data_IF_543347392685
#
_entry.id   IF_543347392685
#
_cell.length_a   1.000
_cell.length_b   1.000
_cell.length_c   1.000
_cell.angle_alpha   90.00
_cell.angle_beta   90.00
_cell.angle_gamma   90.00
#
_symmetry.space_group_name_H-M   'P 1'
#
loop_
_entity.id
_entity.type
_entity.pdbx_description
1 polymer ?
#
# COMPACT_ATOMS: atom_id res chain seq x y z
N UNK A 1 -10.28 -21.74 33.14
CA UNK A 1 -10.64 -22.58 31.56
C UNK A 1 -10.63 -22.02 30.23
N UNK A 2 -11.32 -21.18 30.57
CA UNK A 2 -11.71 -20.03 29.25
C UNK A 2 -10.69 -19.96 28.36
N UNK A 3 -9.29 -19.91 28.57
CA UNK A 3 -8.10 -19.02 27.98
C UNK A 3 -7.52 -20.47 26.89
N UNK A 4 -7.38 -21.38 27.85
CA UNK A 4 -6.80 -23.02 27.39
C UNK A 4 -7.62 -23.18 25.93
N UNK A 5 -9.28 -23.08 26.84
CA UNK A 5 -10.18 -23.45 25.82
C UNK A 5 -9.93 -22.76 24.10
N UNK A 6 -10.15 -21.30 24.18
CA UNK A 6 -9.40 -20.33 23.10
C UNK A 6 -7.96 -20.34 22.50
N UNK A 7 -7.09 -21.08 23.40
CA UNK A 7 -5.89 -21.88 22.75
C UNK A 7 -5.60 -22.78 21.85
N UNK A 8 -6.80 -23.70 22.62
CA UNK A 8 -7.09 -25.00 21.86
C UNK A 8 -8.02 -24.67 20.37
N UNK A 9 -8.69 -23.87 20.26
CA UNK A 9 -9.57 -23.40 19.23
C UNK A 9 -8.87 -22.72 17.92
N UNK A 10 -7.82 -21.59 18.27
CA UNK A 10 -7.01 -21.42 18.08
C UNK A 10 -5.90 -22.05 17.15
N UNK A 11 -5.31 -23.19 17.78
CA UNK A 11 -4.73 -24.00 17.52
C UNK A 11 -5.17 -25.32 16.13
N UNK A 12 -6.06 -25.80 17.00
CA UNK A 12 -7.31 -26.40 15.68
C UNK A 12 -7.31 -25.33 14.83
N UNK A 13 -7.60 -24.68 14.74
CA UNK A 13 -7.51 -23.23 13.54
C UNK A 13 -6.69 -23.29 12.68
N UNK A 14 -5.04 -23.37 13.37
CA UNK A 14 -4.00 -23.76 12.95
C UNK A 14 -3.69 -24.75 12.40
N UNK A 15 -3.97 -25.95 13.01
CA UNK A 15 -3.92 -27.49 12.38
C UNK A 15 -4.51 -27.36 11.36
N UNK A 16 -5.94 -26.93 11.10
CA UNK A 16 -7.07 -26.82 9.82
C UNK A 16 -6.59 -25.93 8.66
N UNK A 17 -5.52 -24.79 8.79
CA UNK A 17 -4.73 -24.10 7.69
C UNK A 17 -3.59 -25.05 7.24
N UNK A 18 -3.27 -25.63 8.29
CA UNK A 18 -2.12 -27.22 7.68
C UNK A 18 -2.48 -28.21 7.15
N UNK A 19 -3.58 -28.55 7.29
CA UNK A 19 -3.90 -29.67 6.83
C UNK A 19 -4.99 -29.73 5.79
N UNK A 20 -5.63 -28.30 5.85
CA UNK A 20 -6.60 -28.31 4.31
C UNK A 20 -6.41 -27.16 3.41
N UNK A 21 -5.50 -27.16 2.30
CA UNK A 21 -7.45 -26.74 0.83
C UNK A 21 -7.04 -25.64 0.86
N UNK A 22 -7.20 -24.74 2.12
CA UNK A 22 -7.59 -23.56 1.64
C UNK A 22 -6.68 -22.29 0.57
N UNK A 23 -7.92 -22.38 -0.02
CA UNK A 23 -7.02 -22.06 -1.87
C UNK A 23 -6.73 -20.35 -1.43
N UNK A 24 -6.09 -19.79 -1.75
CA UNK A 24 -5.56 -18.24 -2.05
C UNK A 24 -6.88 -17.64 -2.33
N UNK A 25 -7.74 -16.62 -1.98
CA UNK A 25 -8.66 -15.31 -2.72
C UNK A 25 -7.90 -14.81 -3.72
N UNK A 26 -7.83 -15.24 -5.11
CA UNK A 26 -7.06 -14.04 -6.00
C UNK A 26 -7.63 -12.86 -6.06
N UNK A 27 -9.31 -13.12 -5.92
CA UNK A 27 -10.33 -11.45 -5.72
C UNK A 27 -11.68 -12.62 -4.86
N UNK A 28 -12.17 -11.47 -4.66
CA UNK A 28 -13.86 -11.59 -3.85
C UNK A 28 -14.33 -12.56 -4.36
N UNK A 29 -14.44 -12.89 -5.82
CA UNK A 29 -15.02 -14.39 -6.48
C UNK A 29 -14.55 -14.82 -7.41
N UNK A 30 -13.11 -15.15 -6.85
CA UNK A 30 -11.88 -16.38 -7.59
C UNK A 30 -10.72 -16.73 -6.93
N UNK A 31 -10.65 -18.01 -6.31
CA UNK A 31 -9.73 -18.55 -5.42
C UNK A 31 -8.61 -19.03 -6.49
N UNK A 32 -7.29 -19.28 -6.13
CA UNK A 32 -6.97 -19.85 -6.62
C UNK A 32 -5.31 -20.97 -5.93
N UNK A 33 -4.68 -21.41 -6.80
CA UNK A 33 -3.50 -22.04 -6.32
C UNK A 33 -2.37 -21.51 -5.43
N UNK A 34 -2.23 -21.77 -5.05
CA UNK A 34 -0.68 -21.17 -4.18
C UNK A 34 0.60 -21.38 -5.44
N UNK A 35 0.53 -22.46 -5.98
CA UNK A 35 1.51 -21.94 -6.79
C UNK A 35 1.53 -21.05 -8.06
N UNK A 36 0.13 -20.62 -8.50
CA UNK A 36 0.01 -18.89 -9.35
C UNK A 36 0.14 -17.96 -8.14
N UNK A 37 -0.51 -18.47 -6.89
CA UNK A 37 0.02 -17.44 -5.91
C UNK A 37 1.94 -16.80 -6.21
N UNK A 38 2.56 -17.85 -5.93
CA UNK A 38 4.03 -17.95 -6.22
C UNK A 38 4.73 -17.54 -7.24
N UNK A 39 4.11 -17.90 -8.17
CA UNK A 39 4.51 -17.27 -9.87
C UNK A 39 4.51 -15.94 -9.96
N UNK A 40 3.55 -15.62 -9.35
CA UNK A 40 2.75 -13.88 -9.56
C UNK A 40 3.68 -13.16 -8.54
N UNK A 41 4.26 -13.80 -7.16
CA UNK A 41 4.60 -12.90 -6.63
C UNK A 41 6.35 -12.87 -6.96
N UNK A 42 6.50 -14.17 -7.67
CA UNK A 42 8.23 -14.20 -7.92
C UNK A 42 8.45 -13.03 -8.98
N UNK A 43 7.46 -13.08 -9.79
CA UNK A 43 7.79 -12.01 -10.66
C UNK A 43 7.45 -10.59 -10.45
N UNK A 44 6.88 -10.31 -9.59
CA UNK A 44 6.89 -8.74 -8.95
C UNK A 44 8.18 -8.58 -7.89
N UNK A 45 8.23 -9.47 -7.48
CA UNK A 45 10.17 -9.77 -7.03
C UNK A 45 10.99 -9.53 -7.82
N UNK A 46 10.92 -10.16 -8.92
CA UNK A 46 11.57 -10.02 -9.90
C UNK A 46 11.87 -8.45 -10.97
N UNK A 47 10.59 -8.17 -10.98
CA UNK A 47 10.51 -6.54 -11.10
C UNK A 47 10.80 -5.69 -10.23
N UNK A 48 10.49 -5.80 -8.91
CA UNK A 48 11.43 -4.69 -8.01
C UNK A 48 12.83 -4.91 -8.24
N UNK A 49 13.35 -6.53 -8.04
CA UNK A 49 15.00 -6.43 -8.14
C UNK A 49 15.61 -5.40 -9.54
N UNK A 50 15.14 -6.20 -10.13
CA UNK A 50 15.64 -5.44 -11.64
C UNK A 50 15.20 -4.36 -11.86
N UNK A 51 14.48 -3.76 -11.15
CA UNK A 51 14.32 -1.93 -11.38
C UNK A 51 15.84 -1.43 -10.69
N UNK A 52 16.63 -1.00 -12.21
CA UNK A 52 17.51 0.17 -11.92
C UNK A 52 16.93 1.73 -11.59
N UNK A 53 16.06 2.12 -11.79
CA UNK A 53 15.38 3.31 -12.01
C UNK A 53 14.97 3.36 -10.14
N UNK A 54 14.17 4.66 -10.23
CA UNK A 54 13.28 4.67 -8.80
C UNK A 54 12.12 3.67 -8.71
N UNK A 55 12.47 3.61 -7.35
CA UNK A 55 11.12 2.49 -6.77
C UNK A 55 9.58 2.75 -7.28
N UNK A 56 9.41 3.86 -7.43
CA UNK A 56 8.22 4.47 -7.92
C UNK A 56 8.00 3.94 -9.09
N UNK A 57 8.76 4.08 -10.00
CA UNK A 57 8.92 3.45 -11.30
C UNK A 57 8.58 1.78 -11.44
N UNK A 58 9.02 0.83 -10.54
CA UNK A 58 8.80 -0.29 -10.27
C UNK A 58 7.77 -0.62 -9.79
N UNK A 59 7.36 0.13 -8.97
CA UNK A 59 5.92 -0.08 -8.41
C UNK A 59 4.60 0.40 -9.32
N UNK A 60 4.64 1.16 -10.19
CA UNK A 60 4.27 1.43 -11.17
C UNK A 60 4.03 0.15 -12.25
N UNK A 61 5.37 -0.69 -12.36
CA UNK A 61 4.97 -1.77 -13.27
C UNK A 61 4.44 -2.99 -12.70
N UNK A 62 4.33 -3.11 -11.55
CA UNK A 62 3.78 -3.99 -10.68
C UNK A 62 2.21 -3.91 -10.40
N UNK A 63 1.87 -2.10 -10.73
CA UNK A 63 0.31 -1.64 -10.89
C UNK A 63 0.30 -2.51 -11.80
N UNK A 64 0.47 -2.37 -12.87
CA UNK A 64 -0.08 -2.40 -14.32
C UNK A 64 -0.03 -3.74 -14.99
N UNK A 65 1.35 -4.67 -14.35
CA UNK A 65 1.16 -6.10 -14.55
C UNK A 65 -0.26 -6.72 -13.65
N UNK A 66 -0.45 -6.34 -12.44
CA UNK A 66 -1.75 -6.30 -11.81
C UNK A 66 -2.90 -6.14 -12.52
N UNK A 67 -3.24 -5.19 -13.56
CA UNK A 67 -4.34 -4.68 -13.87
C UNK A 67 -4.77 -5.93 -15.14
N UNK A 68 -3.40 -5.98 -15.36
CA UNK A 68 -3.64 -7.04 -17.13
C UNK A 68 -3.50 -8.59 -16.41
N UNK A 69 -3.26 -8.90 -14.91
CA UNK A 69 -3.52 -9.91 -14.68
C UNK A 69 -5.18 -10.32 -13.91
N UNK A 70 -5.51 -9.21 -13.61
CA UNK A 70 -7.00 -9.19 -12.96
C UNK A 70 -8.25 -9.15 -14.06
N UNK A 71 -8.06 -8.54 -15.21
CA UNK A 71 -8.55 -9.04 -16.26
C UNK A 71 -8.62 -10.35 -16.95
N UNK A 72 -7.37 -11.27 -16.87
CA UNK A 72 -7.36 -12.74 -17.02
C UNK A 72 -7.98 -13.22 -16.08
N UNK A 73 -8.44 -14.37 -16.44
CA UNK A 73 -9.29 -15.69 -15.73
C UNK A 73 -8.07 -16.49 -15.27
N UNK A 74 -7.48 -16.42 -14.48
CA UNK A 74 -5.74 -17.39 -14.24
C UNK A 74 -5.96 -18.60 -13.69
N UNK A 75 -7.36 -18.39 -13.16
CA UNK A 75 -7.68 -19.73 -12.42
C UNK A 75 -8.53 -21.07 -13.74
N UNK A 76 -8.38 -20.49 -14.96
CA UNK A 76 -8.29 -21.97 -15.85
C UNK A 76 -7.27 -21.98 -16.63
N UNK A 77 -6.23 -21.44 -16.26
CA UNK A 77 -4.89 -21.57 -16.69
C UNK A 77 -3.94 -22.55 -16.00
N UNK A 78 -3.36 -23.43 -16.56
CA UNK A 78 -2.67 -24.25 -16.03
C UNK A 78 -1.08 -23.32 -15.67
N UNK A 79 -0.56 -24.08 -14.61
CA UNK A 79 0.78 -23.28 -13.77
C UNK A 79 2.06 -22.75 -15.03
N UNK A 80 2.01 -23.67 -15.79
CA UNK A 80 3.20 -23.33 -17.09
C UNK A 80 2.81 -22.08 -18.31
N UNK A 81 1.41 -22.07 -18.43
CA UNK A 81 0.82 -21.20 -18.70
C UNK A 81 0.82 -19.90 -18.67
N UNK A 82 0.77 -19.64 -16.81
CA UNK A 82 0.79 -18.64 -16.48
C UNK A 82 2.15 -18.26 -16.15
N UNK A 83 3.34 -19.08 -15.60
CA UNK A 83 4.85 -18.46 -15.64
C UNK A 83 4.80 -17.71 -17.00
N UNK A 84 4.58 -18.37 -18.39
CA UNK A 84 4.52 -17.67 -19.74
C UNK A 84 4.30 -16.79 -19.89
N UNK A 85 2.90 -16.60 -19.12
CA UNK A 85 2.08 -15.75 -19.71
C UNK A 85 2.85 -14.45 -18.61
N UNK A 86 3.35 -14.42 -17.38
CA UNK A 86 4.29 -13.71 -16.74
C UNK A 86 5.20 -13.17 -17.03
N UNK A 87 6.08 -13.59 -17.98
CA UNK A 87 6.80 -13.86 -18.51
C UNK A 87 6.99 -12.47 -19.57
N UNK A 88 5.70 -12.85 -20.71
CA UNK A 88 5.49 -11.83 -21.46
C UNK A 88 4.67 -10.88 -20.96
N UNK A 89 4.21 -10.95 -20.60
CA UNK A 89 3.29 -9.30 -19.78
C UNK A 89 4.35 -8.65 -18.88
N UNK A 90 5.40 -9.25 -18.15
CA UNK A 90 6.03 -8.60 -17.25
C UNK A 90 7.24 -7.85 -18.16
N UNK A 91 7.61 -8.80 -19.00
CA UNK A 91 8.47 -7.62 -20.11
C UNK A 91 7.92 -6.54 -21.24
N UNK A 92 6.47 -6.70 -21.38
CA UNK A 92 5.89 -5.73 -22.09
C UNK A 92 5.24 -4.51 -21.27
N UNK A 93 4.59 -4.93 -19.63
CA UNK A 93 4.96 -4.00 -18.93
C UNK A 93 5.53 -3.65 -18.85
N UNK A 94 6.96 -3.36 -18.42
CA UNK A 94 8.23 -2.69 -18.32
C UNK A 94 8.33 -1.74 -19.31
N UNK A 95 8.30 -2.44 -20.10
CA UNK A 95 8.30 -1.43 -22.11
C UNK A 95 7.79 0.27 -22.03
N UNK A 96 6.42 -0.81 -21.64
CA UNK A 96 4.93 0.52 -21.97
C UNK A 96 5.00 1.68 -20.81
N UNK A 97 5.17 1.39 -19.07
CA UNK A 97 4.61 1.98 -17.78
C UNK A 97 6.01 2.86 -18.54
N UNK A 98 5.49 4.53 -18.38
CA UNK A 98 6.71 5.36 -18.61
C UNK A 98 8.04 5.24 -17.59
N UNK A 99 8.76 5.80 -17.81
CA UNK A 99 10.09 5.90 -16.82
C UNK A 99 9.63 6.94 -15.83
N UNK A 100 9.28 8.06 -16.68
CA UNK A 100 9.33 9.29 -16.33
C UNK A 100 7.95 9.74 -15.93
N UNK A 101 8.00 9.94 -14.40
CA UNK A 101 6.69 10.52 -13.60
C UNK A 101 5.76 11.27 -14.16
N UNK A 102 6.13 12.28 -14.79
CA UNK A 102 5.49 13.47 -15.06
C UNK A 102 4.76 13.31 -16.41
N UNK A 103 5.39 11.69 -17.24
CA UNK A 103 4.26 11.35 -18.47
C UNK A 103 3.31 10.83 -17.79
N UNK A 104 2.84 10.43 -16.55
CA UNK A 104 1.36 10.12 -16.24
C UNK A 104 0.70 10.96 -15.70
N UNK A 105 -0.44 11.25 -16.04
CA UNK A 105 -1.53 11.88 -15.54
C UNK A 105 -1.27 12.10 -14.22
N UNK A 106 -1.61 13.03 -13.81
CA UNK A 106 -2.61 13.75 -12.03
C UNK A 106 -3.43 13.03 -11.50
N UNK A 107 -3.36 12.80 -10.20
CA UNK A 107 -4.73 12.13 -9.82
C UNK A 107 -5.85 13.00 -9.80
N UNK A 108 -7.06 12.90 -10.18
CA UNK A 108 -8.07 13.77 -10.00
C UNK A 108 -8.47 14.22 -8.86
N UNK A 109 -9.68 14.60 -8.47
CA UNK A 109 -10.04 15.38 -7.36
C UNK A 109 -10.81 14.11 -6.28
N UNK A 110 -11.21 13.26 -7.04
CA UNK A 110 -11.79 11.89 -6.34
C UNK A 110 -10.65 11.56 -5.41
N UNK A 111 -10.02 11.35 -6.47
CA UNK A 111 -8.53 9.79 -6.14
C UNK A 111 -7.57 11.06 -4.98
N UNK A 112 -7.53 12.35 -5.17
CA UNK A 112 -6.70 12.87 -3.91
C UNK A 112 -7.56 12.91 -2.49
N UNK A 113 -8.90 13.09 -2.98
CA UNK A 113 -9.76 12.94 -1.47
C UNK A 113 -9.68 12.09 -0.93
N UNK A 114 -9.62 10.92 -2.01
CA UNK A 114 -9.89 9.52 -1.28
C UNK A 114 -8.39 9.08 -0.46
N UNK A 115 -7.66 9.30 -1.63
CA UNK A 115 -5.74 9.43 -1.12
C UNK A 115 -5.90 10.16 0.63
N UNK A 116 -6.20 11.41 0.84
CA UNK A 116 -6.14 12.29 2.14
C UNK A 116 -6.78 11.52 2.82
N UNK A 117 -7.91 10.96 2.76
CA UNK A 117 -9.07 10.25 3.73
C UNK A 117 -7.97 8.61 4.32
N UNK A 118 -7.01 8.31 3.31
CA UNK A 118 -6.61 7.39 3.35
C UNK A 118 -5.45 7.50 4.13
N UNK A 119 -4.63 8.29 3.89
CA UNK A 119 -3.43 8.50 4.37
C UNK A 119 -3.56 9.10 6.12
N UNK A 120 -4.70 9.81 6.55
CA UNK A 120 -5.19 10.16 7.47
C UNK A 120 -5.66 8.90 8.68
N UNK A 121 -6.10 7.79 7.95
CA UNK A 121 -5.92 6.33 8.37
C UNK A 121 -4.78 5.43 9.33
N UNK A 122 -3.90 5.70 7.96
CA UNK A 122 -2.53 5.19 8.27
C UNK A 122 -1.80 5.77 9.17
N UNK A 123 -1.75 7.35 8.86
CA UNK A 123 -0.95 7.84 9.57
C UNK A 123 -1.16 8.45 10.92
N UNK A 124 -2.57 7.91 11.38
CA UNK A 124 -3.46 8.05 12.88
C UNK A 124 -2.66 7.24 14.36
N UNK A 125 -1.92 7.85 14.90
CA UNK A 125 -1.64 7.19 16.16
C UNK A 125 -2.18 7.10 17.32
N UNK A 126 -3.64 6.62 17.72
CA UNK A 126 -4.50 6.70 19.03
C UNK A 126 -3.63 6.35 20.03
N UNK A 127 -3.14 5.55 20.25
CA UNK A 127 -1.91 4.75 21.52
C UNK A 127 -0.62 5.07 21.15
N UNK A 128 0.02 4.84 22.52
CA UNK A 128 1.60 4.96 23.10
C UNK A 128 1.79 6.59 23.15
N UNK A 129 3.35 6.41 23.18
CA UNK A 129 4.11 7.63 23.82
C UNK A 129 3.54 8.81 22.21
N UNK A 130 3.54 8.35 20.75
CA UNK A 130 3.99 8.80 19.26
C UNK A 130 2.27 9.19 18.98
N UNK A 131 0.73 9.75 20.07
CA UNK A 131 0.06 9.44 19.90
C UNK A 131 -0.47 11.45 19.92
N UNK A 132 -1.03 11.36 18.58
CA UNK A 132 -1.47 13.00 17.86
C UNK A 132 -2.39 13.31 18.48
N UNK A 133 -3.73 13.75 17.40
CA UNK A 133 -5.08 14.32 17.29
C UNK A 133 -5.83 14.05 18.61
N UNK A 134 -6.05 12.31 18.86
CA UNK A 134 -6.96 11.45 19.28
C UNK A 134 -6.88 11.98 20.53
N UNK A 135 -6.13 12.06 21.16
CA UNK A 135 -5.84 12.74 22.68
C UNK A 135 -7.28 14.00 23.24
N UNK A 136 -7.45 14.30 21.93
CA UNK A 136 -8.58 16.17 22.02
C UNK A 136 -9.73 15.36 21.56
N UNK A 137 -10.33 14.39 21.74
CA UNK A 137 -11.50 13.42 21.47
C UNK A 137 -12.27 13.32 19.80
N UNK A 138 -13.28 12.21 20.26
CA UNK A 138 -14.06 12.54 18.79
C UNK A 138 -14.35 13.76 18.08
N UNK A 139 -14.77 14.75 18.98
CA UNK A 139 -15.19 15.65 17.89
C UNK A 139 -13.75 16.29 17.10
N UNK A 140 -12.77 15.97 17.33
CA UNK A 140 -11.51 16.60 17.15
C UNK A 140 -10.96 15.43 16.05
N UNK A 141 -11.58 14.70 15.81
CA UNK A 141 -11.21 13.22 14.97
C UNK A 141 -11.83 13.57 13.70
N UNK A 142 -13.33 13.77 13.79
CA UNK A 142 -13.76 14.05 12.87
C UNK A 142 -13.46 15.61 12.02
N UNK A 143 -13.40 16.95 13.04
CA UNK A 143 -12.74 17.85 12.70
C UNK A 143 -11.00 17.32 11.76
N UNK A 144 -10.85 16.84 12.10
CA UNK A 144 -9.48 16.05 11.45
C UNK A 144 -9.92 15.69 10.08
N UNK A 145 -10.79 14.89 9.83
CA UNK A 145 -11.11 14.13 9.24
C UNK A 145 -11.59 14.87 7.74
N UNK A 146 -12.54 15.85 8.50
CA UNK A 146 -13.03 17.07 7.90
C UNK A 146 -11.90 17.82 7.28
N UNK A 147 -10.68 18.20 7.91
CA UNK A 147 -9.58 18.96 6.74
C UNK A 147 -9.50 18.37 6.00
N UNK A 148 -8.73 16.63 6.02
CA UNK A 148 -8.11 16.06 5.30
C UNK A 148 -8.92 15.29 3.99
N UNK A 149 -10.18 15.73 4.31
CA UNK A 149 -11.19 15.67 2.86
C UNK A 149 -11.21 16.93 1.66
N UNK A 150 -11.28 17.84 2.60
CA UNK A 150 -11.21 19.34 2.18
C UNK A 150 -9.54 19.71 1.78
N UNK A 151 -8.33 19.04 2.22
CA UNK A 151 -7.35 19.25 1.95
C UNK A 151 -6.58 20.43 1.44
N UNK A 152 -6.74 21.49 2.50
CA UNK A 152 -6.38 22.96 2.53
C UNK A 152 -6.09 23.77 3.91
N UNK A 153 -5.04 24.18 3.78
CA UNK A 153 -4.93 24.76 5.20
C UNK A 153 -3.94 23.76 5.80
N UNK A 154 -3.94 24.28 7.22
CA UNK A 154 -3.38 23.44 8.31
C UNK A 154 -3.53 21.57 8.32
N UNK A 155 -2.33 21.15 8.28
CA UNK A 155 -2.58 19.98 8.36
C UNK A 155 -2.59 19.07 10.19
N UNK A 156 -3.96 18.29 9.92
CA UNK A 156 -3.83 18.27 11.52
C UNK A 156 -2.71 16.92 11.81
N UNK A 157 -1.95 17.21 13.41
CA UNK A 157 -0.89 16.85 13.83
C UNK A 157 -1.95 14.81 14.24
N UNK A 158 -1.97 14.26 13.85
CA UNK A 158 -2.07 12.96 13.52
C UNK A 158 -1.31 11.97 14.30
N UNK A 159 0.01 12.58 14.23
CA UNK A 159 0.60 11.82 14.99
C UNK A 159 2.10 13.13 15.50
N UNK A 160 2.59 12.38 16.58
CA UNK A 160 3.99 13.52 16.76
C UNK A 160 4.86 14.05 15.92
N UNK A 161 5.35 13.05 15.02
CA UNK A 161 6.13 13.36 13.81
C UNK A 161 5.56 14.72 12.46
N UNK A 162 4.42 14.82 12.74
CA UNK A 162 3.89 15.65 11.78
C UNK A 162 4.18 17.50 12.17
N UNK A 163 5.00 17.75 11.65
CA UNK A 163 5.74 19.66 11.79
C UNK A 163 4.45 20.30 11.26
N UNK A 164 4.53 21.78 11.48
CA UNK A 164 3.54 22.76 11.52
C UNK A 164 3.45 22.68 10.22
N UNK A 165 2.94 22.60 9.33
CA UNK A 165 2.60 22.36 7.66
C UNK A 165 1.54 22.69 7.46
N UNK A 166 1.35 23.06 5.99
CA UNK A 166 0.11 22.94 5.28
C UNK A 166 -0.02 21.90 4.16
N UNK A 167 -0.83 21.70 4.14
CA UNK A 167 -1.50 20.31 2.75
C UNK A 167 -0.97 21.28 1.31
N UNK A 168 -0.95 22.10 0.80
CA UNK A 168 0.02 23.01 0.27
C UNK A 168 0.80 22.71 0.20
N UNK A 169 1.66 23.20 1.01
CA UNK A 169 3.07 23.38 1.46
C UNK A 169 3.60 22.06 1.29
N UNK A 170 3.29 20.64 1.50
CA UNK A 170 3.39 19.29 1.21
C UNK A 170 3.26 18.68 -0.41
N UNK A 171 1.91 19.37 -0.99
CA UNK A 171 1.41 18.89 -2.58
C UNK A 171 2.42 19.53 -3.24
N UNK A 172 2.88 20.85 -3.04
CA UNK A 172 3.90 21.71 -3.58
C UNK A 172 5.33 20.97 -3.59
N UNK A 173 5.60 20.40 -2.49
CA UNK A 173 7.13 19.55 -2.30
C UNK A 173 7.64 18.59 -3.34
N UNK A 174 8.54 18.61 -4.08
CA UNK A 174 8.85 17.34 -4.68
C UNK A 174 9.60 16.77 -3.64
N UNK A 175 9.43 15.06 -3.91
CA UNK A 175 9.89 14.21 -2.80
C UNK A 175 11.40 13.89 -3.69
N UNK A 176 12.70 14.31 -3.43
CA UNK A 176 13.58 14.12 -3.80
C UNK A 176 14.30 12.71 -2.85
N UNK A 177 14.22 11.81 -3.48
CA UNK A 177 14.50 10.51 -2.56
C UNK A 177 15.74 10.32 -3.00
N UNK A 178 16.36 10.63 -2.12
CA UNK A 178 18.04 9.83 -2.12
C UNK A 178 18.35 8.63 -2.31
N UNK A 179 19.35 7.94 -2.67
CA UNK A 179 19.42 6.65 -3.03
C UNK A 179 19.45 6.07 -1.83
N UNK A 180 19.48 5.97 -0.79
CA UNK A 180 19.63 5.24 0.51
C UNK A 180 17.94 5.34 0.99
N UNK A 181 17.42 6.07 0.96
CA UNK A 181 16.00 6.14 1.00
C UNK A 181 15.62 5.10 -0.31
N UNK A 182 15.63 5.54 -1.32
CA UNK A 182 15.56 4.68 -2.66
C UNK A 182 15.36 2.89 -2.16
N UNK A 183 16.41 2.95 -1.66
CA UNK A 183 17.12 1.59 -1.25
C UNK A 183 15.70 1.49 0.07
N UNK A 184 15.67 2.00 1.06
CA UNK A 184 14.91 1.64 1.96
C UNK A 184 13.68 0.93 1.65
N UNK A 185 13.09 1.94 1.06
CA UNK A 185 11.82 1.79 0.21
C UNK A 185 11.57 0.14 -0.33
N UNK A 186 12.92 -0.09 -1.20
CA UNK A 186 12.75 -1.31 -2.44
C UNK A 186 13.09 -2.46 -1.34
N UNK A 187 13.60 -2.30 -0.29
CA UNK A 187 13.77 -3.13 0.76
C UNK A 187 12.23 -3.54 1.69
N UNK A 188 11.71 -2.35 1.88
CA UNK A 188 10.31 -3.06 2.86
C UNK A 188 9.32 -3.48 1.60
N UNK A 189 9.48 -2.62 0.66
CA UNK A 189 8.64 -3.59 -0.75
C UNK A 189 8.83 -5.45 -1.09
N UNK A 190 10.34 -5.30 -0.97
CA UNK A 190 10.49 -6.74 -1.20
C UNK A 190 10.03 -7.89 -0.04
N UNK A 191 10.18 -6.95 0.86
CA UNK A 191 10.17 -7.68 2.39
C UNK A 191 8.21 -7.87 2.62
N UNK A 192 7.56 -6.49 2.09
CA UNK A 192 6.16 -7.80 2.16
C UNK A 192 5.27 -8.01 0.77
N UNK A 193 5.73 -8.02 -0.11
CA UNK A 193 5.64 -9.30 -1.40
C UNK A 193 6.38 -10.22 -0.93
N UNK A 194 7.45 -11.15 -0.76
CA UNK A 194 8.45 -11.89 -0.55
C UNK A 194 7.15 -12.59 0.66
N UNK A 195 6.65 -12.07 1.76
CA UNK A 195 5.84 -12.79 2.78
C UNK A 195 4.82 -13.00 2.39
N UNK A 196 4.26 -12.10 1.86
CA UNK A 196 3.15 -12.31 1.55
C UNK A 196 1.57 -11.74 2.46
N UNK A 197 2.07 -11.23 3.68
CA UNK A 197 1.30 -10.42 4.68
C UNK A 197 0.34 -9.47 4.24
N UNK A 198 0.17 -9.33 3.04
CA UNK A 198 -1.00 -7.98 2.12
C UNK A 198 -2.36 -8.68 2.44
N UNK A 199 -2.46 -9.71 2.05
CA UNK A 199 -3.59 -10.87 1.73
C UNK A 199 -3.97 -11.62 2.73
N UNK A 200 -5.02 -12.08 2.16
CA UNK A 200 -5.87 -13.79 3.43
C UNK A 200 -5.33 -13.02 5.01
N UNK A 201 -5.46 -14.30 5.72
CA UNK A 201 -5.45 -14.79 7.33
C UNK A 201 -4.85 -12.89 7.72
N UNK A 202 -3.54 -13.59 7.09
CA UNK A 202 -2.83 -12.20 8.00
C UNK A 202 -3.35 -10.87 7.68
N UNK A 203 -4.13 -10.72 6.60
CA UNK A 203 -4.35 -8.92 6.35
C UNK A 203 -6.00 -8.99 6.76
N UNK A 204 -7.01 -9.62 7.70
CA UNK A 204 -8.08 -9.34 7.44
C UNK A 204 -9.01 -10.05 6.44
N UNK A 205 -8.36 -11.38 6.24
CA UNK A 205 -8.73 -12.09 5.06
C UNK A 205 -9.30 -11.22 3.34
N UNK A 206 -8.68 -10.46 3.29
CA UNK A 206 -8.70 -9.43 2.01
C UNK A 206 -8.12 -10.46 0.77
N UNK A 207 -8.55 -10.40 -0.27
CA UNK A 207 -8.21 -11.15 -1.37
C UNK A 207 -6.47 -10.32 -1.95
N UNK A 208 -5.66 -11.29 -2.34
CA UNK A 208 -5.12 -11.30 -3.08
C UNK A 208 -4.87 -9.71 -4.14
N UNK A 209 -5.64 -9.81 -4.67
CA UNK A 209 -5.28 -8.54 -6.02
C UNK A 209 -5.75 -7.35 -4.92
N UNK A 210 -6.71 -7.07 -4.19
CA UNK A 210 -7.56 -5.92 -3.06
C UNK A 210 -6.17 -5.84 -1.90
N UNK A 211 -5.81 -6.75 -1.59
CA UNK A 211 -3.97 -6.60 -0.63
C UNK A 211 -2.72 -5.86 -1.48
N UNK A 212 -2.66 -6.40 -2.57
CA UNK A 212 -1.79 -5.85 -3.50
C UNK A 212 -2.12 -4.04 -3.55
N UNK A 213 -2.94 -4.08 -4.18
CA UNK A 213 -3.38 -2.61 -3.83
C UNK A 213 -3.14 -1.60 -3.02
N UNK A 214 -3.77 -2.21 -1.88
CA UNK A 214 -3.23 -1.86 -0.65
C UNK A 214 -1.78 -1.33 -0.35
N UNK A 215 -1.31 -2.15 -0.24
CA UNK A 215 0.61 -2.33 -0.40
C UNK A 215 0.82 -1.48 -1.16
N UNK A 216 1.04 -1.43 -2.72
CA UNK A 216 1.24 -0.71 -3.61
C UNK A 216 0.64 0.82 -3.55
N UNK A 217 -0.33 1.59 -2.81
CA UNK A 217 -1.25 2.49 -2.27
C UNK A 217 -0.14 3.18 -1.03
N UNK A 218 0.56 2.38 -0.46
CA UNK A 218 1.38 2.71 0.77
C UNK A 218 2.27 3.52 0.52
N UNK A 219 3.04 3.63 -0.31
CA UNK A 219 4.10 4.33 -1.29
C UNK A 219 3.75 5.67 -1.38
N UNK A 220 2.71 6.51 -1.82
CA UNK A 220 1.93 7.35 -1.92
C UNK A 220 1.78 8.23 -0.33
N UNK A 221 1.65 7.34 0.73
CA UNK A 221 1.26 7.55 2.03
C UNK A 221 2.58 7.62 2.66
N UNK A 222 3.40 6.70 2.63
CA UNK A 222 4.72 6.71 3.10
C UNK A 222 5.44 8.31 2.44
N UNK A 223 5.67 8.17 1.58
CA UNK A 223 6.11 9.57 0.80
C UNK A 223 5.23 10.96 1.66
N UNK A 224 3.81 11.03 1.26
CA UNK A 224 3.27 12.24 1.68
C UNK A 224 3.94 12.05 2.97
N UNK A 225 3.31 11.09 4.16
CA UNK A 225 3.83 11.16 5.26
C UNK A 225 5.44 11.72 5.71
N UNK A 226 6.06 11.57 4.93
CA UNK A 226 7.51 12.14 5.06
C UNK A 226 7.64 13.46 4.65
N UNK A 227 6.84 13.82 3.83
CA UNK A 227 6.92 15.44 3.34
C UNK A 227 6.21 16.11 4.58
N UNK A 228 5.47 15.84 5.25
CA UNK A 228 4.59 16.00 6.35
C UNK A 228 5.64 16.40 7.90
N UNK A 229 6.86 15.52 7.51
CA UNK A 229 7.86 15.98 8.53
C UNK A 229 8.40 17.23 8.77
N UNK A 230 9.17 17.85 9.75
CA UNK A 230 10.30 18.46 9.88
C UNK A 230 11.14 18.65 8.75
N UNK A 231 11.43 19.75 7.87
CA UNK A 231 11.93 19.57 6.52
C UNK A 231 13.67 19.78 6.89
N UNK A 232 14.32 19.79 8.32
CA UNK A 232 15.51 19.55 9.16
C UNK A 232 15.69 18.13 9.46
N UNK A 233 15.25 17.25 9.43
CA UNK A 233 15.32 15.67 9.61
C UNK A 233 15.89 15.11 8.24
N UNK A 234 16.81 14.43 8.18
CA UNK A 234 16.87 13.45 6.69
C UNK A 234 16.32 12.69 5.66
N UNK A 235 15.92 12.28 4.71
CA UNK A 235 15.02 12.24 4.16
C UNK A 235 14.83 10.49 4.48
N UNK A 236 15.93 9.77 5.26
CA UNK A 236 15.95 8.34 4.97
C UNK A 236 15.59 8.11 6.65
N UNK A 237 15.00 9.06 7.46
CA UNK A 237 15.02 8.47 9.12
C UNK A 237 13.40 9.29 8.61
N UNK A 238 13.08 10.30 7.63
CA UNK A 238 11.62 10.39 7.75
C UNK A 238 10.66 9.69 6.96
N UNK A 239 11.32 9.01 6.08
CA UNK A 239 11.27 7.66 5.10
C UNK A 239 10.91 6.42 6.44
N UNK A 240 11.85 6.12 6.75
CA UNK A 240 11.77 5.34 7.90
C UNK A 240 10.75 5.01 9.02
N UNK A 241 10.79 6.52 9.86
CA UNK A 241 9.48 6.66 10.71
C UNK A 241 7.99 6.57 10.03
N UNK A 242 7.96 6.79 8.77
CA UNK A 242 6.83 6.50 8.14
C UNK A 242 6.28 5.56 7.44
N UNK A 243 7.32 4.49 7.65
CA UNK A 243 7.48 3.03 7.47
C UNK A 243 6.72 2.56 8.39
N UNK A 244 7.43 2.77 9.79
CA UNK A 244 6.98 2.53 10.84
C UNK A 244 5.46 2.63 11.51
N UNK A 245 5.34 3.59 10.99
CA UNK A 245 3.81 4.45 11.16
C UNK A 245 3.07 3.53 10.34
N UNK A 246 3.26 3.63 8.64
CA UNK A 246 2.43 2.68 7.82
C UNK A 246 2.05 1.18 8.43
N UNK A 247 3.15 0.77 8.72
CA UNK A 247 3.45 -0.71 8.37
C UNK A 247 2.63 -1.46 9.99
N UNK A 248 2.54 -0.42 10.79
CA UNK A 248 1.89 -0.81 12.28
C UNK A 248 0.32 -1.47 11.99
N UNK A 249 -0.54 -0.86 10.41
CA UNK A 249 -1.23 -0.79 10.22
C UNK A 249 -2.26 -2.45 9.53
N UNK A 250 -0.73 -3.30 9.02
CA UNK A 250 -0.88 -4.16 8.50
C UNK A 250 -1.33 -5.48 9.32
N UNK A 251 -2.49 -5.68 9.07
CA UNK A 251 -2.96 -7.15 10.53
C UNK A 251 -3.49 -6.89 11.61
N UNK A 252 -3.17 -5.53 11.95
CA UNK A 252 -3.27 -4.79 13.22
C UNK A 252 -4.73 -4.04 13.45
N UNK A 253 -5.11 -2.77 12.69
CA UNK A 253 -5.85 -2.39 12.65
C UNK A 253 -7.03 -2.41 11.70
N UNK A 254 -7.93 -3.51 12.74
CA UNK A 254 -9.50 -3.42 11.94
C UNK A 254 -10.29 -2.78 11.38
N UNK A 255 -9.72 -1.47 11.72
CA UNK A 255 -10.90 -0.17 10.49
C UNK A 255 -10.19 -0.57 8.94
N UNK A 256 -8.80 -0.99 8.83
CA UNK A 256 -8.76 -1.24 7.30
C UNK A 256 -9.24 -2.27 6.44
N UNK A 257 -9.53 -3.23 7.74
CA UNK A 257 -10.30 -4.38 7.06
C UNK A 257 -11.71 -4.07 7.06
N UNK A 258 -12.20 -3.05 7.40
CA UNK A 258 -13.93 -2.37 7.30
C UNK A 258 -14.54 -2.22 5.56
N UNK A 259 -15.78 -3.22 5.56
CA UNK A 259 -16.21 -2.83 4.27
C UNK A 259 -15.88 -1.57 3.76
N UNK A 260 -16.33 0.01 4.44
CA UNK A 260 -16.00 1.08 3.67
C UNK A 260 -15.22 1.72 3.28
N UNK A 261 -13.84 1.28 4.21
CA UNK A 261 -12.57 1.40 3.44
C UNK A 261 -11.86 0.48 2.43
N UNK A 262 -12.52 -1.14 2.40
CA UNK A 262 -11.98 -1.97 1.33
C UNK A 262 -12.97 -1.01 0.00
N UNK A 263 -14.00 -0.45 0.10
CA UNK A 263 -14.86 0.47 -1.03
C UNK A 263 -13.88 1.31 -1.78
N UNK A 264 -13.31 2.22 -0.83
CA UNK A 264 -12.79 3.22 -0.92
C UNK A 264 -11.23 3.03 -1.64
N UNK A 265 -10.12 1.64 -1.42
CA UNK A 265 -9.58 0.96 -1.82
C UNK A 265 -9.78 1.19 -3.69
N UNK A 266 -10.76 0.02 -3.05
CA UNK A 266 -11.51 -0.61 -4.34
C UNK A 266 -12.06 0.82 -5.72
N UNK A 267 -12.31 1.54 -5.37
CA UNK A 267 -12.44 2.72 -6.12
C UNK A 267 -11.65 3.44 -6.58
N UNK A 268 -10.45 3.79 -5.80
CA UNK A 268 -9.00 4.14 -6.54
C UNK A 268 -8.59 3.45 -7.54
N UNK A 269 -8.19 1.99 -7.02
CA UNK A 269 -8.48 0.57 -7.85
C UNK A 269 -9.33 1.19 -9.28
N UNK A 270 -10.51 0.81 -9.49
CA UNK A 270 -11.21 0.88 -10.48
C UNK A 270 -11.16 1.92 -11.60
N UNK A 271 -10.60 3.02 -10.54
CA UNK A 271 -10.65 4.78 -11.32
C UNK A 271 -8.86 4.52 -12.04
N UNK A 272 -7.46 3.68 -11.68
CA UNK A 272 -6.72 4.00 -12.26
C UNK A 272 -6.02 4.80 -11.46
N UNK A 273 -6.79 5.36 -10.32
CA UNK A 273 -5.50 6.49 -9.13
C UNK A 273 -4.69 6.02 -8.55
N UNK A 274 -4.19 4.81 -8.45
CA UNK A 274 -2.96 4.30 -7.25
C UNK A 274 -1.74 4.36 -8.22
N UNK A 275 -1.84 4.19 -9.86
CA UNK A 275 -0.98 4.58 -10.57
C UNK A 275 -0.66 6.08 -11.03
N UNK A 276 -1.66 6.72 -10.82
CA UNK A 276 -1.27 8.85 -10.48
C UNK A 276 -0.57 9.07 -9.72
N UNK A 277 -1.30 8.10 -8.43
CA UNK A 277 -1.16 8.59 -7.00
C UNK A 277 0.39 8.50 -6.89
N UNK A 278 0.71 6.83 -7.20
CA UNK A 278 2.25 6.41 -6.95
C UNK A 278 3.14 7.68 -7.83
N UNK A 279 2.76 7.68 -9.28
CA UNK A 279 3.48 8.85 -10.17
C UNK A 279 3.87 10.43 -9.68
N UNK A 280 2.65 10.69 -8.93
CA UNK A 280 2.73 11.61 -8.44
C UNK A 280 3.80 12.11 -7.14
N UNK A 281 3.76 11.20 -6.38
CA UNK A 281 4.83 11.21 -5.44
C UNK A 281 5.79 10.78 -5.94
N UNK A 282 6.41 9.97 -6.78
CA UNK A 282 7.65 9.79 -7.66
C UNK A 282 8.38 10.81 -8.40
N UNK A 283 7.42 11.93 -8.74
CA UNK A 283 7.64 13.26 -9.24
C UNK A 283 9.07 14.01 -9.01
N UNK A 284 9.93 13.46 -9.23
CA UNK A 284 11.51 14.24 -8.72
C UNK A 284 11.74 15.38 -9.45
N UNK A 285 12.58 16.20 -8.73
CA UNK A 285 13.42 17.30 -9.87
C UNK A 285 14.16 17.11 -10.89
N UNK A 286 14.37 17.12 -12.14
CA UNK A 286 15.24 17.01 -12.92
C UNK A 286 16.45 17.98 -12.77
#
# INVERSE_FOLDING_TARGET
EEFKDKLIEREKFTITLAENKVKPMLSSTQDTSWEIIFAIRNKLTEMLKNGKQDIGHSLRCCIALSNELKSTNLSKLGIDQVKEFLDIFGKVTISDVPVDAFAVPSPNWVGRILFRQITALFTRKDHGPNRGIANKGRIALLKAAIQFARGTGTVPKLNVWVSDTTFENIESRRCELDEESNELLKRYYLIKIESLQFFGASNFGIPFWEGLNILLLTYPIIVWTSLAQSSQDPMVDKIQRAISLVDDHFGFNKILGGLRQRYGFNLLAQRKETEKLVAWYSRQSI
#
